data_IF_949053022361
#
_entry.id   IF_949053022361
#
_cell.length_a   1.000
_cell.length_b   1.000
_cell.length_c   1.000
_cell.angle_alpha   90.00
_cell.angle_beta   90.00
_cell.angle_gamma   90.00
#
_symmetry.space_group_name_H-M   'P 1'
#
loop_
_entity.id
_entity.type
_entity.pdbx_description
1 polymer ?
#
# COMPACT_ATOMS: atom_id res chain seq x y z
N UNK A 1 2.33 6.92 5.11
CA UNK A 1 1.61 6.31 6.44
C UNK A 1 2.66 6.02 7.19
N UNK A 2 2.45 6.45 8.51
CA UNK A 2 3.09 6.34 9.54
C UNK A 2 2.65 4.35 10.52
N UNK A 3 3.94 3.79 10.48
CA UNK A 3 3.64 2.57 10.61
C UNK A 3 4.65 2.04 12.23
N UNK A 4 5.12 3.15 12.71
CA UNK A 4 5.59 3.23 13.67
C UNK A 4 4.61 2.80 15.17
N UNK A 5 3.32 3.31 15.36
CA UNK A 5 2.62 2.41 15.94
C UNK A 5 2.51 0.76 16.22
N UNK A 6 2.27 0.54 14.86
CA UNK A 6 2.47 -1.07 14.94
C UNK A 6 4.36 -1.85 15.72
N UNK A 7 4.91 -0.54 15.62
CA UNK A 7 6.02 -1.16 15.70
C UNK A 7 6.77 -1.15 17.33
N UNK A 8 5.95 0.02 18.43
CA UNK A 8 5.69 0.55 18.98
C UNK A 8 5.70 -0.87 20.11
N UNK A 9 4.70 -2.06 19.93
CA UNK A 9 4.29 -2.90 20.96
C UNK A 9 4.81 -4.51 20.79
N UNK A 10 5.41 -4.53 19.97
CA UNK A 10 6.31 -5.95 19.94
C UNK A 10 7.37 -6.08 20.00
N UNK A 11 8.48 -6.76 20.54
CA UNK A 11 9.54 -6.91 21.39
C UNK A 11 10.46 -7.00 19.49
N UNK A 12 10.60 -8.10 19.04
CA UNK A 12 10.62 -7.77 17.60
C UNK A 12 11.01 -6.74 17.05
N UNK A 13 9.89 -5.72 17.06
CA UNK A 13 10.93 -4.49 16.61
C UNK A 13 11.76 -3.51 17.64
N UNK A 14 12.31 -3.81 18.58
CA UNK A 14 12.50 -3.05 19.23
C UNK A 14 13.87 -2.18 18.81
N UNK A 15 14.94 -3.54 17.63
CA UNK A 15 15.78 -2.53 17.32
C UNK A 15 15.20 -1.61 16.32
N UNK A 16 14.40 -2.06 15.31
CA UNK A 16 13.50 -0.99 14.55
C UNK A 16 13.55 0.26 15.02
N UNK A 17 13.25 0.35 16.55
CA UNK A 17 12.98 1.82 16.89
C UNK A 17 14.15 2.99 16.93
N UNK A 18 15.10 2.38 17.00
CA UNK A 18 16.46 2.60 17.70
C UNK A 18 17.56 2.89 16.22
N UNK A 19 17.51 1.89 15.60
CA UNK A 19 18.24 1.41 14.49
C UNK A 19 17.77 1.91 13.50
N UNK A 20 17.92 3.23 13.20
CA UNK A 20 17.65 4.13 11.71
C UNK A 20 18.29 3.29 10.19
N UNK A 21 19.40 3.03 10.39
CA UNK A 21 20.26 2.22 9.40
C UNK A 21 19.40 0.99 8.99
N UNK A 22 19.52 0.25 10.13
CA UNK A 22 18.66 -0.84 9.97
C UNK A 22 16.91 -0.69 9.31
N UNK A 23 16.45 0.20 9.90
CA UNK A 23 14.90 0.55 9.32
C UNK A 23 14.85 0.56 7.85
N UNK A 24 15.95 1.76 7.75
CA UNK A 24 16.02 2.08 5.54
C UNK A 24 16.20 0.79 5.13
N UNK A 25 16.31 -0.57 5.09
CA UNK A 25 16.99 -1.47 4.49
C UNK A 25 15.32 -2.42 4.64
N UNK A 26 14.48 -2.53 4.81
CA UNK A 26 13.12 -2.13 4.16
C UNK A 26 12.95 -3.13 3.25
N UNK A 27 12.47 -4.39 3.29
CA UNK A 27 12.17 -4.79 1.72
C UNK A 27 11.25 -5.63 1.55
N UNK A 28 10.62 -5.68 0.41
CA UNK A 28 9.54 -6.89 0.08
C UNK A 28 9.74 -7.94 0.70
N UNK A 29 9.14 -9.09 1.29
CA UNK A 29 9.53 -10.52 1.50
C UNK A 29 9.08 -11.35 0.40
N UNK A 30 10.03 -12.33 0.15
CA UNK A 30 9.95 -13.34 -1.29
C UNK A 30 8.43 -13.64 -1.39
N UNK A 31 7.40 -13.72 -1.10
CA UNK A 31 6.00 -13.98 -0.99
C UNK A 31 5.19 -12.84 -1.41
N UNK A 32 5.38 -11.35 -1.20
CA UNK A 32 5.07 -10.36 -1.87
C UNK A 32 4.38 -9.93 -0.69
N UNK A 33 3.84 -10.47 0.85
CA UNK A 33 2.88 -10.39 1.57
C UNK A 33 3.48 -9.62 3.10
N UNK A 34 4.57 -9.63 3.16
CA UNK A 34 5.15 -8.92 4.57
C UNK A 34 6.33 -8.13 4.01
N UNK A 35 6.26 -6.95 4.76
CA UNK A 35 7.68 -5.97 4.79
C UNK A 35 8.35 -6.87 6.07
N UNK A 36 10.20 -7.01 5.52
CA UNK A 36 11.05 -8.11 6.14
C UNK A 36 12.30 -7.01 6.08
N UNK A 37 13.13 -6.99 6.93
CA UNK A 37 14.23 -6.44 7.82
C UNK A 37 15.11 -7.54 7.83
N UNK A 38 16.61 -7.20 7.42
CA UNK A 38 17.54 -8.04 7.17
C UNK A 38 17.91 -9.07 8.84
N UNK A 39 17.27 -8.49 9.95
CA UNK A 39 17.66 -9.01 11.54
C UNK A 39 16.10 -10.27 11.14
N UNK A 40 15.72 -10.29 10.39
CA UNK A 40 14.70 -11.52 10.45
C UNK A 40 13.21 -10.47 10.99
N UNK A 41 13.35 -9.60 11.08
CA UNK A 41 11.74 -8.90 11.93
C UNK A 41 10.91 -9.03 10.63
N UNK A 42 9.76 -9.01 10.43
CA UNK A 42 8.63 -9.11 9.83
C UNK A 42 7.32 -8.18 9.81
N UNK A 43 6.69 -7.68 9.08
CA UNK A 43 5.48 -6.97 9.43
C UNK A 43 4.60 -6.79 8.06
N UNK A 44 3.56 -7.53 8.82
CA UNK A 44 2.61 -8.60 7.52
C UNK A 44 1.66 -7.43 6.83
N UNK A 45 1.36 -7.78 5.59
CA UNK A 45 0.69 -6.81 4.56
C UNK A 45 -0.75 -6.55 5.34
N UNK A 46 -1.69 -7.96 6.09
CA UNK A 46 -2.45 -7.62 6.42
C UNK A 46 -2.60 -7.31 8.26
N UNK A 47 -1.77 -6.50 8.21
CA UNK A 47 -1.14 -5.58 9.54
C UNK A 47 -1.02 -4.30 9.41
N UNK A 48 -0.95 -4.11 7.90
CA UNK A 48 -0.43 -2.67 7.24
C UNK A 48 -1.77 -2.35 6.67
N UNK A 49 -2.50 -3.28 6.43
CA UNK A 49 -4.18 -2.69 6.27
C UNK A 49 -4.77 -2.33 7.46
N UNK A 50 -4.75 -3.17 8.65
CA UNK A 50 -5.06 -2.49 9.78
C UNK A 50 -5.00 -0.99 10.36
N UNK A 51 -3.71 -1.07 10.28
CA UNK A 51 -2.92 0.28 10.30
C UNK A 51 -3.73 1.46 9.38
N UNK A 52 -3.73 1.02 8.33
CA UNK A 52 -4.29 2.02 6.98
C UNK A 52 -5.99 2.62 7.41
N UNK A 53 -5.65 3.92 8.06
CA UNK A 53 -6.67 4.98 8.12
C UNK A 53 -7.31 5.38 6.46
N UNK A 54 -6.39 4.31 5.28
CA UNK A 54 -6.58 4.82 4.08
C UNK A 54 -8.70 4.67 3.67
N UNK A 55 -9.11 5.72 3.51
CA UNK A 55 -10.57 5.22 3.13
C UNK A 55 -10.36 5.99 1.52
N UNK A 56 -10.40 4.97 0.28
CA UNK A 56 -10.68 5.98 -0.76
C UNK A 56 -11.80 5.28 -0.96
N UNK A 57 -13.08 6.32 -1.36
CA UNK A 57 -13.77 5.86 -2.17
C UNK A 57 -14.06 5.79 -3.26
N UNK A 58 -15.22 5.01 -4.00
CA UNK A 58 -15.67 5.23 -5.48
C UNK A 58 -15.17 5.77 -6.18
N UNK A 59 -15.62 7.44 -5.96
CA UNK A 59 -15.24 8.92 -6.66
C UNK A 59 -14.03 9.01 -6.54
N UNK A 60 -13.36 8.97 -5.45
CA UNK A 60 -11.79 9.09 -4.90
C UNK A 60 -11.28 8.31 -6.19
N UNK A 61 -11.79 7.33 -6.35
CA UNK A 61 -10.93 5.87 -7.11
C UNK A 61 -10.74 6.14 -8.62
N UNK A 62 -12.04 6.82 -9.36
CA UNK A 62 -11.95 7.57 -10.74
C UNK A 62 -11.57 8.67 -10.72
N UNK A 63 -11.46 9.38 -9.94
CA UNK A 63 -10.82 10.61 -9.93
C UNK A 63 -9.25 10.33 -9.98
N UNK A 64 -8.81 9.61 -9.16
CA UNK A 64 -7.35 9.45 -9.06
C UNK A 64 -7.10 8.82 -10.19
N UNK A 65 -7.28 7.66 -11.15
CA UNK A 65 -7.60 7.37 -11.74
C UNK A 65 -7.36 8.07 -13.47
N UNK A 66 -8.62 8.86 -13.22
CA UNK A 66 -8.86 10.35 -14.62
C UNK A 66 -7.65 11.45 -14.14
N UNK A 67 -6.79 11.54 -12.89
CA UNK A 67 -5.96 12.52 -12.77
C UNK A 67 -3.78 11.39 -13.13
N UNK A 68 -3.62 10.54 -13.54
CA UNK A 68 -3.18 9.41 -13.70
C UNK A 68 -3.19 8.95 -14.64
N UNK A 69 -4.36 9.35 -15.99
CA UNK A 69 -4.43 9.26 -17.10
C UNK A 69 -4.55 7.71 -17.08
N UNK A 70 -4.92 7.05 -16.25
CA UNK A 70 -4.94 5.08 -16.41
C UNK A 70 -6.69 4.96 -17.19
N UNK A 71 -6.13 3.60 -17.88
CA UNK A 71 -7.33 3.06 -18.85
C UNK A 71 -7.62 1.63 -17.87
N UNK A 72 -8.54 1.04 -17.74
CA UNK A 72 -8.83 -0.15 -16.78
C UNK A 72 -8.04 -1.12 -16.88
N UNK A 73 -6.94 -1.31 -17.46
CA UNK A 73 -6.00 -2.27 -17.99
C UNK A 73 -4.99 -1.88 -17.42
N UNK A 74 -4.09 -0.78 -17.74
CA UNK A 74 -3.37 -0.01 -16.93
C UNK A 74 -3.54 -0.14 -15.79
N UNK A 75 -4.80 0.35 -14.83
CA UNK A 75 -4.63 0.53 -13.62
C UNK A 75 -4.50 -0.96 -12.77
N UNK A 76 -5.47 -2.05 -13.60
CA UNK A 76 -5.33 -3.59 -13.22
C UNK A 76 -3.89 -3.62 -13.51
N UNK A 77 -3.15 -3.68 -14.15
CA UNK A 77 -1.67 -3.70 -14.21
C UNK A 77 -0.93 -3.41 -13.05
N UNK A 78 -1.27 -2.20 -12.75
CA UNK A 78 -0.40 -1.63 -11.82
C UNK A 78 -0.94 -1.88 -10.37
N UNK A 79 -2.05 -2.84 -9.64
CA UNK A 79 -2.70 -2.81 -9.19
C UNK A 79 -2.35 -4.76 -8.83
N UNK A 80 -1.83 -5.30 -9.83
CA UNK A 80 -1.83 -6.57 -9.95
C UNK A 80 -2.86 -7.19 -9.77
N UNK A 81 -4.64 -7.04 -9.81
CA UNK A 81 -5.98 -7.54 -10.14
C UNK A 81 -6.57 -7.43 -11.61
N UNK A 82 -7.54 -8.01 -11.73
CA UNK A 82 -8.29 -8.65 -13.10
C UNK A 82 -8.48 -6.98 -13.50
N UNK A 83 -8.99 -6.65 -14.75
CA UNK A 83 -9.34 -5.87 -15.19
C UNK A 83 -11.35 -5.72 -14.95
N UNK A 84 -11.82 -6.59 -15.13
CA UNK A 84 -13.24 -6.48 -14.24
C UNK A 84 -13.51 -6.02 -12.75
N UNK A 85 -12.55 -6.38 -11.93
CA UNK A 85 -12.02 -5.87 -10.68
C UNK A 85 -12.45 -4.35 -10.14
N UNK A 86 -11.06 -3.53 -11.81
CA UNK A 86 -11.08 -2.60 -11.93
C UNK A 86 -12.60 -1.88 -11.72
N UNK A 87 -13.18 -2.12 -13.13
CA UNK A 87 -14.15 -2.01 -13.93
C UNK A 87 -15.43 -1.96 -12.37
N UNK A 88 -15.63 -2.96 -11.84
CA UNK A 88 -16.35 -3.10 -10.46
C UNK A 88 -16.04 -1.85 -9.60
N UNK A 89 -14.73 -2.00 -9.53
CA UNK A 89 -14.61 -0.61 -8.12
C UNK A 89 -14.84 0.85 -9.12
N UNK A 90 -14.55 1.41 -10.12
CA UNK A 90 -15.43 2.06 -10.78
C UNK A 90 -16.63 2.46 -10.48
N UNK A 91 -17.53 1.53 -10.37
CA UNK A 91 -18.74 1.68 -10.48
C UNK A 91 -19.18 1.97 -8.84
N UNK A 92 -19.40 1.03 -7.93
CA UNK A 92 -19.95 0.86 -6.47
C UNK A 92 -19.09 -0.10 -5.88
N UNK A 93 -18.71 -1.06 -6.41
CA UNK A 93 -18.01 -2.03 -5.12
C UNK A 93 -17.20 -1.29 -4.15
N UNK A 94 -16.82 -2.02 -2.40
CA UNK A 94 -16.31 -0.93 -1.87
C UNK A 94 -14.70 -1.65 -2.19
N UNK A 95 -13.93 -0.31 -2.25
CA UNK A 95 -12.38 0.04 -2.17
C UNK A 95 -11.77 -1.08 -1.04
N UNK A 96 -10.73 -1.63 -1.47
CA UNK A 96 -10.49 -2.12 -0.17
C UNK A 96 -8.90 -1.77 0.26
N UNK A 97 -9.12 -1.70 1.60
CA UNK A 97 -7.94 -0.66 1.95
C UNK A 97 -6.85 -0.97 1.38
N UNK A 98 -6.56 -1.90 1.24
CA UNK A 98 -5.02 -2.41 0.50
C UNK A 98 -5.09 -1.54 -1.00
N UNK A 99 -5.78 -1.70 -1.61
CA UNK A 99 -6.63 -1.23 -3.12
C UNK A 99 -6.26 0.82 -3.03
N UNK A 100 -7.10 1.16 -1.80
CA UNK A 100 -7.02 2.16 -1.70
C UNK A 100 -5.79 2.67 -1.45
N UNK A 101 -4.49 2.25 -0.75
CA UNK A 101 -3.02 2.66 -0.26
C UNK A 101 -2.16 2.73 -1.81
N UNK A 102 -2.61 1.12 -1.83
CA UNK A 102 -1.80 1.27 -3.50
C UNK A 102 -2.38 2.33 -4.56
N UNK A 103 -3.57 2.70 -4.36
CA UNK A 103 -3.93 3.73 -5.56
C UNK A 103 -3.58 4.98 -5.13
N UNK A 104 -3.52 5.15 -4.02
CA UNK A 104 -2.60 6.91 -3.14
C UNK A 104 -1.12 6.73 -3.68
N UNK A 105 -0.15 5.50 -3.19
CA UNK A 105 0.93 5.26 -4.14
C UNK A 105 1.22 5.64 -4.94
N UNK A 106 0.88 4.99 -6.59
CA UNK A 106 0.61 5.31 -7.53
C UNK A 106 0.41 7.04 -8.03
N UNK A 107 -0.73 7.54 -7.11
CA UNK A 107 -1.02 9.28 -7.36
C UNK A 107 0.15 9.67 -6.84
N UNK A 108 0.71 9.76 -5.68
CA UNK A 108 1.74 10.63 -5.22
C UNK A 108 3.16 10.41 -5.78
N UNK A 109 3.79 9.12 -6.22
CA UNK A 109 4.40 8.85 -7.66
C UNK A 109 4.60 9.43 -8.87
N UNK A 110 3.21 9.29 -9.90
CA UNK A 110 3.04 10.55 -10.34
C UNK A 110 3.12 12.25 -10.03
N UNK A 111 2.83 12.59 -8.72
CA UNK A 111 3.05 13.72 -8.70
C UNK A 111 3.94 14.32 -8.72
N UNK A 112 5.15 13.11 -7.90
CA UNK A 112 6.53 13.35 -8.11
C UNK A 112 7.75 12.98 -8.97
N UNK A 113 6.53 12.80 -9.90
CA UNK A 113 7.37 12.38 -11.37
C UNK A 113 7.33 14.01 -12.65
N UNK A 114 6.87 14.87 -11.74
CA UNK A 114 6.68 16.47 -12.52
C UNK A 114 7.18 17.64 -12.15
#
# INVERSE_FOLDING_TARGET
>A
MDIAPALANLRLFKRLRTDDDLFRQLAVNEDGNALEWPDGAELSAVWIERLAEAALDNAQFREAMDEMHMSLDGMAAHLGVSRRLIADYRKDKPIPKLVALATRYLLERRRAAW
#
